data_IF_579637692382
#
_entry.id   IF_579637692382
#
_cell.length_a   1.000
_cell.length_b   1.000
_cell.length_c   1.000
_cell.angle_alpha   90.00
_cell.angle_beta   90.00
_cell.angle_gamma   90.00
#
_symmetry.space_group_name_H-M   'P 1'
#
loop_
_entity.id
_entity.type
_entity.pdbx_description
1 polymer ?
2 non-polymer ?
3 water ?
#
# COMPACT_ATOMS: atom_id res chain seq x y z
N UNK A 1 -4.18 -5.94 -15.97
CA UNK A 1 -3.17 -4.91 -16.12
C UNK A 1 -2.36 -4.72 -14.85
N UNK A 2 -1.02 -4.76 -15.00
CA UNK A 2 -0.11 -4.57 -13.86
C UNK A 2 -0.08 -3.11 -13.39
N UNK A 3 -0.90 -2.24 -13.99
CA UNK A 3 -0.96 -0.85 -13.60
C UNK A 3 -1.82 -0.65 -12.36
N UNK A 4 -2.97 -1.32 -12.30
CA UNK A 4 -3.80 -1.36 -11.10
C UNK A 4 -3.29 -2.33 -10.04
N UNK A 5 -2.55 -3.37 -10.41
CA UNK A 5 -1.86 -4.18 -9.41
C UNK A 5 -0.93 -3.32 -8.56
N UNK A 6 -0.13 -2.46 -9.19
CA UNK A 6 0.78 -1.61 -8.42
C UNK A 6 -0.01 -0.60 -7.58
N UNK A 7 -1.10 -0.06 -8.13
CA UNK A 7 -1.90 0.88 -7.37
C UNK A 7 -2.54 0.22 -6.17
N UNK A 8 -2.93 -1.06 -6.28
CA UNK A 8 -3.48 -1.73 -5.11
C UNK A 8 -2.41 -1.91 -4.04
N UNK A 9 -1.18 -2.23 -4.45
CA UNK A 9 -0.09 -2.23 -3.49
C UNK A 9 0.12 -0.84 -2.88
N UNK A 10 -0.12 0.23 -3.65
CA UNK A 10 0.05 1.57 -3.07
C UNK A 10 -1.04 1.89 -2.06
N UNK A 11 -2.24 1.35 -2.23
CA UNK A 11 -3.24 1.47 -1.18
C UNK A 11 -2.73 0.89 0.12
N UNK A 12 -1.92 -0.18 0.06
CA UNK A 12 -1.37 -0.73 1.29
C UNK A 12 -0.32 0.19 1.91
N UNK A 13 0.50 0.83 1.09
CA UNK A 13 1.43 1.83 1.62
C UNK A 13 0.66 2.91 2.35
N UNK A 14 -0.45 3.36 1.76
CA UNK A 14 -1.25 4.41 2.37
C UNK A 14 -1.84 3.93 3.70
N UNK A 15 -2.40 2.72 3.72
CA UNK A 15 -2.89 2.17 4.98
C UNK A 15 -1.79 2.12 6.02
N UNK A 16 -0.58 1.75 5.62
CA UNK A 16 0.54 1.69 6.56
C UNK A 16 0.87 3.08 7.11
N UNK A 17 0.88 4.10 6.26
CA UNK A 17 1.19 5.45 6.73
C UNK A 17 0.10 5.99 7.64
N UNK A 18 -1.14 5.59 7.41
CA UNK A 18 -2.22 6.07 8.26
C UNK A 18 -2.36 5.24 9.52
N UNK A 19 -1.57 4.19 9.66
CA UNK A 19 -1.84 3.25 10.72
C UNK A 19 -1.36 3.80 12.05
N UNK A 20 -1.92 3.21 13.11
CA UNK A 20 -1.76 3.65 14.46
C UNK A 20 -0.31 3.51 14.94
N UNK A 21 0.47 2.60 14.33
CA UNK A 21 1.91 2.44 14.61
C UNK A 21 2.72 3.72 14.40
N UNK A 22 2.43 4.48 13.33
CA UNK A 22 3.24 5.64 12.96
C UNK A 22 2.66 6.98 13.44
N UNK A 23 1.61 6.96 14.26
CA UNK A 23 0.86 8.18 14.55
C UNK A 23 1.67 9.22 15.33
N UNK A 24 2.72 8.82 16.04
CA UNK A 24 3.47 9.82 16.80
C UNK A 24 4.08 10.87 15.87
N UNK A 25 4.45 10.47 14.64
CA UNK A 25 5.05 11.41 13.71
C UNK A 25 4.21 11.65 12.47
N UNK A 26 3.18 10.85 12.20
CA UNK A 26 2.42 11.01 10.97
C UNK A 26 1.22 11.95 11.10
N UNK A 27 0.74 12.20 12.31
CA UNK A 27 -0.52 12.94 12.46
C UNK A 27 -0.54 14.32 11.81
N UNK A 28 0.54 15.09 11.70
CA UNK A 28 0.44 16.37 10.99
C UNK A 28 0.05 16.24 9.54
N UNK A 29 0.13 15.05 8.96
CA UNK A 29 -0.16 14.87 7.54
C UNK A 29 -1.48 14.16 7.30
N UNK A 30 -2.27 13.92 8.35
CA UNK A 30 -3.57 13.27 8.22
C UNK A 30 -4.54 14.15 7.44
N UNK A 31 -4.63 15.43 7.79
CA UNK A 31 -5.54 16.37 7.18
C UNK A 31 -4.78 17.51 6.52
N UNK A 32 -5.40 18.26 5.62
CA UNK A 32 -4.71 19.39 4.99
C UNK A 32 -4.27 20.42 6.03
N UNK A 33 -3.23 21.16 5.65
CA UNK A 33 -2.76 22.29 6.45
C UNK A 33 -3.87 23.34 6.50
N UNK A 34 -4.35 23.64 7.71
CA UNK A 34 -5.30 24.74 7.88
C UNK A 34 -4.50 26.01 8.16
N UNK A 35 -4.21 26.77 7.10
CA UNK A 35 -3.36 27.95 7.28
C UNK A 35 -4.03 29.00 8.16
N UNK A 36 -5.36 29.07 8.12
CA UNK A 36 -6.02 30.11 8.91
C UNK A 36 -6.07 29.72 10.38
N UNK A 37 -6.26 28.43 10.69
CA UNK A 37 -6.30 28.03 12.09
C UNK A 37 -4.91 28.02 12.70
N UNK A 38 -3.88 27.80 11.90
CA UNK A 38 -2.51 27.84 12.40
C UNK A 38 -1.85 29.20 12.24
N UNK A 39 -2.57 30.18 11.68
CA UNK A 39 -2.08 31.54 11.46
C UNK A 39 -0.83 31.55 10.60
N UNK A 40 -0.84 30.71 9.57
CA UNK A 40 0.22 30.68 8.56
C UNK A 40 -0.22 31.53 7.38
N UNK A 41 -0.09 32.85 7.53
CA UNK A 41 -0.49 33.80 6.50
C UNK A 41 0.36 33.65 5.26
N UNK A 42 1.43 32.88 5.40
CA UNK A 42 2.48 32.68 4.44
C UNK A 42 2.30 31.43 3.59
N UNK A 43 1.55 30.45 4.10
CA UNK A 43 1.61 29.10 3.58
C UNK A 43 1.21 29.00 2.10
N UNK A 44 0.12 29.64 1.71
CA UNK A 44 -0.32 29.46 0.34
C UNK A 44 0.42 30.36 -0.65
N UNK A 45 1.25 31.30 -0.18
CA UNK A 45 2.16 31.99 -1.09
C UNK A 45 3.29 31.07 -1.54
N UNK A 46 3.77 30.23 -0.63
CA UNK A 46 4.93 29.38 -0.87
C UNK A 46 4.52 27.99 -1.35
N UNK A 47 3.43 27.46 -0.82
CA UNK A 47 2.96 26.12 -1.17
C UNK A 47 1.81 26.30 -2.15
N UNK A 48 2.12 26.12 -3.44
CA UNK A 48 1.11 26.33 -4.47
C UNK A 48 0.24 25.12 -4.68
N UNK A 49 0.68 23.95 -4.24
CA UNK A 49 -0.06 22.70 -4.42
C UNK A 49 0.00 21.93 -3.13
N UNK A 50 -0.87 22.25 -2.18
CA UNK A 50 -0.91 21.53 -0.90
C UNK A 50 -1.26 20.07 -1.11
N UNK A 51 -0.84 19.24 -0.15
CA UNK A 51 -1.13 17.81 -0.22
C UNK A 51 -1.04 17.21 1.17
N UNK A 52 -1.83 16.16 1.39
CA UNK A 52 -1.89 15.47 2.67
C UNK A 52 -2.44 14.08 2.44
N UNK A 53 -2.31 13.23 3.47
CA UNK A 53 -2.67 11.83 3.32
C UNK A 53 -4.15 11.63 3.05
N UNK A 54 -5.00 12.46 3.65
CA UNK A 54 -6.44 12.31 3.39
C UNK A 54 -6.78 12.70 1.95
N UNK A 55 -6.12 13.73 1.39
CA UNK A 55 -6.39 14.04 -0.01
C UNK A 55 -5.87 12.92 -0.91
N UNK A 56 -4.69 12.38 -0.59
CA UNK A 56 -4.18 11.26 -1.37
C UNK A 56 -5.16 10.10 -1.29
N UNK A 57 -5.70 9.84 -0.09
CA UNK A 57 -6.67 8.76 0.05
C UNK A 57 -7.90 9.03 -0.80
N UNK A 58 -8.40 10.27 -0.76
CA UNK A 58 -9.57 10.59 -1.56
C UNK A 58 -9.31 10.31 -3.04
N UNK A 59 -8.14 10.71 -3.54
CA UNK A 59 -7.80 10.53 -4.95
C UNK A 59 -7.61 9.06 -5.29
N UNK A 60 -6.99 8.30 -4.40
CA UNK A 60 -6.83 6.86 -4.62
C UNK A 60 -8.17 6.13 -4.64
N UNK A 61 -9.01 6.35 -3.61
CA UNK A 61 -10.33 5.72 -3.55
C UNK A 61 -11.19 6.11 -4.75
N UNK A 62 -10.94 7.27 -5.34
CA UNK A 62 -11.65 7.69 -6.53
C UNK A 62 -10.99 7.31 -7.84
N UNK A 63 -9.98 6.42 -7.82
CA UNK A 63 -9.26 5.99 -9.02
C UNK A 63 -8.70 7.17 -9.82
N UNK A 64 -8.32 8.25 -9.13
CA UNK A 64 -7.79 9.43 -9.81
C UNK A 64 -6.30 9.30 -10.18
N UNK A 65 -5.56 8.34 -9.62
CA UNK A 65 -4.19 8.23 -10.09
C UNK A 65 -4.15 7.28 -11.26
N UNK A 66 -3.55 7.68 -12.38
CA UNK A 66 -3.48 6.76 -13.53
C UNK A 66 -2.49 5.62 -13.33
N UNK A 67 -1.48 5.80 -12.49
CA UNK A 67 -0.47 4.76 -12.25
C UNK A 67 0.15 5.01 -10.89
N UNK A 68 1.02 4.09 -10.47
CA UNK A 68 1.67 4.24 -9.16
C UNK A 68 2.58 5.46 -9.12
N UNK A 69 3.09 5.91 -10.26
CA UNK A 69 3.98 7.06 -10.23
C UNK A 69 3.24 8.33 -9.84
N UNK A 70 1.98 8.45 -10.24
CA UNK A 70 1.23 9.64 -9.86
C UNK A 70 0.98 9.69 -8.36
N UNK A 71 0.68 8.54 -7.77
CA UNK A 71 0.54 8.43 -6.32
C UNK A 71 1.84 8.81 -5.63
N UNK A 72 2.96 8.25 -6.08
CA UNK A 72 4.23 8.58 -5.46
C UNK A 72 4.52 10.08 -5.59
N UNK A 73 4.15 10.68 -6.72
CA UNK A 73 4.39 12.11 -6.88
C UNK A 73 3.63 12.92 -5.85
N UNK A 74 2.38 12.53 -5.57
CA UNK A 74 1.60 13.29 -4.57
C UNK A 74 2.16 13.11 -3.16
N UNK A 75 2.53 11.88 -2.79
CA UNK A 75 3.09 11.65 -1.45
C UNK A 75 4.34 12.48 -1.26
N UNK A 76 5.22 12.47 -2.27
CA UNK A 76 6.46 13.23 -2.18
C UNK A 76 6.19 14.73 -2.16
N UNK A 77 5.17 15.16 -2.91
CA UNK A 77 4.79 16.58 -2.88
C UNK A 77 4.43 17.00 -1.47
N UNK A 78 3.68 16.15 -0.76
CA UNK A 78 3.32 16.43 0.61
C UNK A 78 4.59 16.61 1.45
N UNK A 79 5.56 15.72 1.28
CA UNK A 79 6.84 15.88 1.97
C UNK A 79 7.58 17.12 1.49
N UNK A 80 7.59 17.41 0.19
CA UNK A 80 8.36 18.54 -0.30
C UNK A 80 7.78 19.86 0.19
N UNK A 81 6.46 19.94 0.30
CA UNK A 81 5.84 21.15 0.85
C UNK A 81 6.37 21.42 2.25
N UNK A 82 6.46 20.37 3.05
CA UNK A 82 6.84 20.54 4.45
C UNK A 82 8.29 20.95 4.55
N UNK A 83 9.16 20.35 3.73
CA UNK A 83 10.56 20.74 3.69
C UNK A 83 10.72 22.17 3.15
N UNK A 84 9.90 22.56 2.15
CA UNK A 84 10.05 23.89 1.54
C UNK A 84 9.59 24.99 2.49
N UNK A 85 8.43 24.81 3.11
CA UNK A 85 7.87 25.88 3.92
C UNK A 85 8.60 26.03 5.25
N UNK A 86 9.07 24.91 5.85
CA UNK A 86 9.55 25.07 7.20
C UNK A 86 11.06 25.23 7.26
N UNK A 87 11.55 25.90 8.30
CA UNK A 87 13.00 25.92 8.55
C UNK A 87 13.50 24.52 8.82
N UNK A 88 14.65 24.15 8.27
CA UNK A 88 15.06 22.73 8.30
C UNK A 88 15.21 22.15 9.70
N UNK A 89 15.36 22.99 10.73
CA UNK A 89 15.51 22.51 12.10
C UNK A 89 14.19 22.40 12.86
N UNK A 90 13.06 22.56 12.20
CA UNK A 90 11.77 22.46 12.86
C UNK A 90 11.43 20.99 12.99
N UNK A 91 10.69 20.65 14.02
CA UNK A 91 10.48 19.23 14.18
C UNK A 91 9.30 18.67 13.40
N UNK A 92 8.47 19.50 12.76
CA UNK A 92 7.61 18.91 11.74
C UNK A 92 8.48 18.32 10.63
N UNK A 93 9.67 18.89 10.39
CA UNK A 93 10.61 18.37 9.39
C UNK A 93 11.14 17.01 9.80
N UNK A 94 11.52 16.84 11.06
CA UNK A 94 11.95 15.52 11.52
C UNK A 94 10.79 14.52 11.41
N UNK A 95 9.58 14.94 11.77
CA UNK A 95 8.41 14.08 11.67
C UNK A 95 8.17 13.66 10.23
N UNK A 96 8.21 14.63 9.30
CA UNK A 96 8.03 14.29 7.90
C UNK A 96 9.11 13.31 7.43
N UNK A 97 10.35 13.48 7.89
CA UNK A 97 11.41 12.59 7.46
C UNK A 97 11.19 11.16 7.96
N UNK A 98 10.72 11.01 9.20
CA UNK A 98 10.43 9.67 9.70
C UNK A 98 9.32 9.02 8.88
N UNK A 99 8.29 9.78 8.52
CA UNK A 99 7.22 9.21 7.73
C UNK A 99 7.70 8.89 6.32
N UNK A 100 8.51 9.77 5.72
CA UNK A 100 9.03 9.48 4.40
C UNK A 100 9.91 8.23 4.41
N UNK A 101 10.61 7.97 5.52
CA UNK A 101 11.35 6.71 5.63
C UNK A 101 10.43 5.51 5.44
N UNK A 102 9.24 5.55 6.05
CA UNK A 102 8.25 4.50 5.83
C UNK A 102 7.86 4.45 4.36
N UNK A 103 7.50 5.60 3.79
CA UNK A 103 7.01 5.59 2.41
C UNK A 103 8.05 5.08 1.43
N UNK A 104 9.26 5.66 1.42
CA UNK A 104 10.25 5.28 0.41
C UNK A 104 10.62 3.80 0.52
N UNK A 105 10.72 3.30 1.74
CA UNK A 105 11.05 1.89 1.94
C UNK A 105 9.95 0.98 1.41
N UNK A 106 8.69 1.25 1.75
CA UNK A 106 7.65 0.35 1.30
C UNK A 106 7.38 0.53 -0.20
N UNK A 107 7.63 1.72 -0.74
CA UNK A 107 7.44 1.90 -2.18
C UNK A 107 8.49 1.13 -2.97
N UNK A 108 9.72 1.12 -2.49
CA UNK A 108 10.79 0.40 -3.19
C UNK A 108 10.56 -1.09 -3.18
N UNK A 109 9.81 -1.61 -2.20
CA UNK A 109 9.61 -3.03 -2.04
C UNK A 109 8.39 -3.52 -2.79
N UNK A 110 7.81 -2.67 -3.61
CA UNK A 110 6.70 -3.05 -4.46
C UNK A 110 7.15 -4.14 -5.43
N UNK A 111 6.39 -5.24 -5.58
CA UNK A 111 6.75 -6.25 -6.56
C UNK A 111 6.52 -5.71 -7.98
N UNK B 3 -19.04 -19.45 -9.31
CA UNK B 3 -18.28 -19.41 -10.56
C UNK B 3 -17.65 -18.01 -10.80
N UNK B 4 -16.39 -18.02 -11.26
CA UNK B 4 -15.75 -16.81 -11.78
C UNK B 4 -16.24 -16.48 -13.18
N UNK B 5 -16.79 -17.46 -13.89
CA UNK B 5 -17.53 -17.17 -15.12
C UNK B 5 -18.64 -16.16 -14.88
N UNK B 6 -19.41 -16.34 -13.79
CA UNK B 6 -20.43 -15.36 -13.44
C UNK B 6 -19.81 -14.04 -13.02
N UNK B 7 -18.67 -14.09 -12.33
CA UNK B 7 -18.00 -12.86 -11.95
C UNK B 7 -17.52 -12.10 -13.17
N UNK B 8 -17.16 -12.82 -14.24
CA UNK B 8 -16.77 -12.17 -15.46
C UNK B 8 -17.95 -11.42 -16.06
N UNK B 9 -19.15 -12.00 -15.98
CA UNK B 9 -20.35 -11.30 -16.39
C UNK B 9 -20.59 -10.06 -15.52
N UNK B 10 -20.23 -10.12 -14.24
CA UNK B 10 -20.49 -8.94 -13.43
C UNK B 10 -19.53 -7.82 -13.75
N UNK B 11 -18.30 -8.15 -14.13
CA UNK B 11 -17.41 -7.11 -14.62
C UNK B 11 -18.05 -6.38 -15.80
N UNK B 12 -18.76 -7.09 -16.66
CA UNK B 12 -19.40 -6.42 -17.77
C UNK B 12 -20.57 -5.53 -17.30
N UNK B 13 -21.32 -5.97 -16.28
CA UNK B 13 -22.32 -5.09 -15.71
C UNK B 13 -21.66 -3.83 -15.16
N UNK B 14 -20.52 -4.00 -14.49
CA UNK B 14 -19.84 -2.84 -13.92
C UNK B 14 -19.45 -1.86 -15.02
N UNK B 15 -18.88 -2.37 -16.12
CA UNK B 15 -18.54 -1.51 -17.26
C UNK B 15 -19.77 -0.79 -17.79
N UNK B 16 -20.90 -1.48 -17.87
CA UNK B 16 -22.09 -0.82 -18.39
C UNK B 16 -22.51 0.33 -17.48
N UNK B 17 -22.45 0.12 -16.17
CA UNK B 17 -22.85 1.17 -15.25
C UNK B 17 -21.90 2.36 -15.32
N UNK B 18 -20.64 2.13 -15.62
CA UNK B 18 -19.69 3.23 -15.68
C UNK B 18 -19.66 3.92 -17.03
N UNK B 19 -20.44 3.44 -18.00
CA UNK B 19 -20.31 3.86 -19.39
C UNK B 19 -20.95 5.24 -19.59
N UNK B 20 -20.65 5.84 -20.76
CA UNK B 20 -21.04 7.22 -21.01
C UNK B 20 -22.56 7.41 -21.10
N UNK B 21 -23.32 6.39 -21.58
CA UNK B 21 -24.78 6.54 -21.65
C UNK B 21 -25.42 6.99 -20.35
N UNK B 22 -24.98 6.44 -19.22
CA UNK B 22 -25.74 6.57 -18.00
C UNK B 22 -25.23 7.70 -17.11
N UNK B 23 -24.28 8.49 -17.60
CA UNK B 23 -23.57 9.43 -16.73
C UNK B 23 -24.46 10.56 -16.22
N UNK B 24 -25.55 10.90 -16.91
CA UNK B 24 -26.39 11.99 -16.42
C UNK B 24 -26.97 11.67 -15.04
N UNK B 25 -27.22 10.38 -14.74
CA UNK B 25 -27.70 9.97 -13.44
C UNK B 25 -26.73 9.08 -12.67
N UNK B 26 -25.69 8.55 -13.31
CA UNK B 26 -24.79 7.65 -12.62
C UNK B 26 -23.63 8.35 -11.93
N UNK B 27 -23.33 9.59 -12.31
CA UNK B 27 -22.09 10.22 -11.83
C UNK B 27 -21.97 10.33 -10.31
N UNK B 28 -23.03 10.53 -9.52
CA UNK B 28 -22.86 10.59 -8.06
C UNK B 28 -22.33 9.31 -7.43
N UNK B 29 -22.33 8.18 -8.15
CA UNK B 29 -21.93 6.90 -7.59
C UNK B 29 -20.56 6.49 -8.08
N UNK B 30 -19.89 7.35 -8.82
CA UNK B 30 -18.55 7.05 -9.34
C UNK B 30 -17.53 6.91 -8.21
N UNK B 31 -17.53 7.84 -7.28
CA UNK B 31 -16.55 7.91 -6.21
C UNK B 31 -17.27 7.84 -4.87
N UNK B 32 -16.57 7.51 -3.79
CA UNK B 32 -17.24 7.48 -2.50
C UNK B 32 -17.77 8.86 -2.13
N UNK B 33 -18.83 8.86 -1.31
CA UNK B 33 -19.39 10.09 -0.78
C UNK B 33 -18.33 10.81 0.04
N UNK B 34 -18.02 12.05 -0.33
CA UNK B 34 -17.14 12.87 0.48
C UNK B 34 -18.03 13.62 1.47
N UNK B 35 -18.19 13.03 2.66
CA UNK B 35 -19.08 13.61 3.67
C UNK B 35 -18.59 14.95 4.19
N UNK B 36 -17.28 15.13 4.28
CA UNK B 36 -16.80 16.37 4.86
C UNK B 36 -16.86 17.49 3.84
N UNK B 37 -16.70 17.19 2.56
CA UNK B 37 -16.88 18.24 1.54
C UNK B 37 -18.34 18.60 1.32
N UNK B 38 -19.26 17.66 1.52
CA UNK B 38 -20.67 17.92 1.37
C UNK B 38 -21.31 18.34 2.68
N UNK B 39 -20.52 18.42 3.75
CA UNK B 39 -20.99 18.86 5.06
C UNK B 39 -22.14 18.00 5.56
N UNK B 40 -22.00 16.68 5.36
CA UNK B 40 -22.92 15.67 5.88
C UNK B 40 -22.35 15.13 7.18
N UNK B 41 -22.56 15.88 8.27
CA UNK B 41 -21.96 15.52 9.55
C UNK B 41 -22.52 14.22 10.13
N UNK B 42 -23.69 13.78 9.67
CA UNK B 42 -24.32 12.56 10.17
C UNK B 42 -24.18 11.37 9.24
N UNK B 43 -23.61 11.55 8.04
CA UNK B 43 -23.63 10.50 7.02
C UNK B 43 -23.03 9.19 7.55
N UNK B 44 -21.87 9.26 8.19
CA UNK B 44 -21.22 8.06 8.66
C UNK B 44 -21.79 7.53 9.97
N UNK B 45 -22.68 8.29 10.65
CA UNK B 45 -23.46 7.72 11.75
C UNK B 45 -24.53 6.78 11.23
N UNK B 46 -25.12 7.14 10.09
CA UNK B 46 -26.26 6.45 9.53
C UNK B 46 -25.85 5.38 8.52
N UNK B 47 -24.81 5.64 7.74
CA UNK B 47 -24.35 4.71 6.72
C UNK B 47 -23.10 4.05 7.28
N UNK B 48 -23.24 2.83 7.80
CA UNK B 48 -22.10 2.20 8.46
C UNK B 48 -21.19 1.49 7.48
N UNK B 49 -21.64 1.25 6.26
CA UNK B 49 -20.84 0.55 5.26
C UNK B 49 -21.00 1.26 3.93
N UNK B 50 -20.21 2.31 3.71
CA UNK B 50 -20.28 3.02 2.42
C UNK B 50 -19.87 2.12 1.26
N UNK B 51 -20.35 2.48 0.07
CA UNK B 51 -20.05 1.73 -1.14
C UNK B 51 -20.30 2.63 -2.33
N UNK B 52 -19.54 2.38 -3.39
CA UNK B 52 -19.57 3.19 -4.61
C UNK B 52 -18.95 2.36 -5.74
N UNK B 53 -19.11 2.86 -6.98
CA UNK B 53 -18.68 2.10 -8.15
C UNK B 53 -17.17 1.93 -8.21
N UNK B 54 -16.40 2.94 -7.76
CA UNK B 54 -14.94 2.82 -7.74
C UNK B 54 -14.49 1.76 -6.74
N UNK B 55 -15.14 1.71 -5.58
CA UNK B 55 -14.81 0.68 -4.61
C UNK B 55 -15.17 -0.69 -5.15
N UNK B 56 -16.29 -0.79 -5.87
CA UNK B 56 -16.63 -2.06 -6.50
C UNK B 56 -15.57 -2.46 -7.52
N UNK B 57 -15.12 -1.51 -8.35
CA UNK B 57 -14.11 -1.86 -9.34
C UNK B 57 -12.80 -2.30 -8.70
N UNK B 58 -12.31 -1.56 -7.69
CA UNK B 58 -11.09 -1.99 -7.00
C UNK B 58 -11.29 -3.37 -6.38
N UNK B 59 -12.45 -3.62 -5.77
CA UNK B 59 -12.68 -4.92 -5.17
C UNK B 59 -12.77 -6.02 -6.24
N UNK B 60 -13.32 -5.69 -7.40
CA UNK B 60 -13.36 -6.67 -8.49
C UNK B 60 -11.96 -6.96 -9.04
N UNK B 61 -11.21 -5.90 -9.37
CA UNK B 61 -9.84 -6.08 -9.87
C UNK B 61 -8.97 -6.81 -8.86
N UNK B 62 -9.25 -6.64 -7.58
CA UNK B 62 -8.51 -7.34 -6.56
C UNK B 62 -9.10 -8.65 -6.13
N UNK B 63 -10.05 -9.19 -6.91
CA UNK B 63 -10.59 -10.54 -6.70
C UNK B 63 -11.15 -10.73 -5.29
N UNK B 64 -11.63 -9.66 -4.68
CA UNK B 64 -12.12 -9.78 -3.31
C UNK B 64 -13.52 -10.35 -3.22
N UNK B 65 -14.28 -10.46 -4.38
CA UNK B 65 -15.63 -11.01 -4.24
C UNK B 65 -15.57 -12.53 -4.37
N UNK B 66 -16.18 -13.27 -3.44
CA UNK B 66 -16.15 -14.73 -3.55
C UNK B 66 -17.07 -15.27 -4.64
N UNK B 67 -18.16 -14.58 -4.97
CA UNK B 67 -19.07 -15.05 -6.02
C UNK B 67 -19.87 -13.85 -6.53
N UNK B 68 -20.71 -14.10 -7.54
CA UNK B 68 -21.49 -13.02 -8.12
C UNK B 68 -22.47 -12.43 -7.11
N UNK B 69 -22.88 -13.22 -6.11
CA UNK B 69 -23.83 -12.71 -5.13
C UNK B 69 -23.20 -11.62 -4.29
N UNK B 70 -21.92 -11.76 -3.95
CA UNK B 70 -21.26 -10.73 -3.17
C UNK B 70 -21.14 -9.44 -3.96
N UNK B 71 -20.85 -9.55 -5.24
CA UNK B 71 -20.86 -8.39 -6.11
C UNK B 71 -22.23 -7.71 -6.08
N UNK B 72 -23.29 -8.48 -6.27
CA UNK B 72 -24.63 -7.89 -6.29
C UNK B 72 -24.96 -7.24 -4.95
N UNK B 73 -24.53 -7.84 -3.85
CA UNK B 73 -24.82 -7.28 -2.54
C UNK B 73 -24.17 -5.90 -2.40
N UNK B 74 -22.94 -5.74 -2.90
CA UNK B 74 -22.29 -4.44 -2.80
C UNK B 74 -22.99 -3.39 -3.66
N UNK B 75 -23.31 -3.73 -4.91
CA UNK B 75 -23.99 -2.77 -5.77
C UNK B 75 -25.31 -2.34 -5.12
N UNK B 76 -26.08 -3.32 -4.62
CA UNK B 76 -27.33 -3.01 -3.96
C UNK B 76 -27.11 -2.24 -2.65
N UNK B 77 -26.03 -2.55 -1.94
CA UNK B 77 -25.67 -1.76 -0.78
C UNK B 77 -25.45 -0.30 -1.16
N UNK B 78 -24.80 -0.07 -2.29
CA UNK B 78 -24.57 1.29 -2.74
C UNK B 78 -25.89 2.04 -2.91
N UNK B 79 -26.87 1.42 -3.59
CA UNK B 79 -28.18 2.05 -3.77
C UNK B 79 -28.90 2.19 -2.44
N UNK B 80 -28.85 1.15 -1.62
CA UNK B 80 -29.58 1.16 -0.38
C UNK B 80 -29.00 2.21 0.58
N UNK B 81 -27.68 2.44 0.52
CA UNK B 81 -27.12 3.54 1.28
C UNK B 81 -27.78 4.86 0.88
N UNK B 82 -27.96 5.07 -0.43
CA UNK B 82 -28.51 6.34 -0.92
C UNK B 82 -29.97 6.51 -0.54
N UNK B 83 -30.75 5.40 -0.60
CA UNK B 83 -32.16 5.43 -0.20
C UNK B 83 -32.32 5.66 1.30
N UNK B 84 -31.44 5.07 2.11
CA UNK B 84 -31.55 5.16 3.57
C UNK B 84 -31.22 6.57 4.06
N UNK B 85 -30.15 7.15 3.55
CA UNK B 85 -29.68 8.42 4.07
C UNK B 85 -30.56 9.57 3.62
N UNK B 86 -31.07 9.51 2.34
CA UNK B 86 -31.73 10.69 1.81
C UNK B 86 -33.24 10.63 1.97
N UNK B 87 -33.88 11.78 2.07
CA UNK B 87 -35.32 11.83 2.05
C UNK B 87 -35.84 11.31 0.72
N UNK B 88 -36.91 10.54 0.72
CA UNK B 88 -37.35 9.87 -0.53
C UNK B 88 -37.64 10.82 -1.68
N UNK B 89 -37.91 12.10 -1.42
CA UNK B 89 -38.21 13.03 -2.49
C UNK B 89 -36.98 13.71 -3.08
N UNK B 90 -35.78 13.26 -2.75
CA UNK B 90 -34.57 13.93 -3.23
C UNK B 90 -34.17 13.49 -4.63
N UNK B 91 -33.51 14.40 -5.34
CA UNK B 91 -33.18 14.13 -6.74
C UNK B 91 -32.20 12.97 -6.85
N UNK B 92 -31.27 12.84 -5.90
CA UNK B 92 -30.32 11.74 -5.95
C UNK B 92 -31.02 10.39 -5.80
N UNK B 93 -32.15 10.36 -5.09
CA UNK B 93 -32.89 9.10 -4.97
C UNK B 93 -33.40 8.67 -6.34
N UNK B 94 -33.91 9.63 -7.12
CA UNK B 94 -34.34 9.29 -8.47
C UNK B 94 -33.17 8.81 -9.33
N UNK B 95 -32.01 9.46 -9.20
CA UNK B 95 -30.82 9.03 -9.95
C UNK B 95 -30.42 7.61 -9.60
N UNK B 96 -30.40 7.27 -8.31
CA UNK B 96 -30.09 5.88 -7.92
C UNK B 96 -31.09 4.90 -8.52
N UNK B 97 -32.37 5.28 -8.59
CA UNK B 97 -33.34 4.36 -9.15
C UNK B 97 -33.08 4.12 -10.63
N UNK B 98 -32.76 5.19 -11.38
CA UNK B 98 -32.43 5.00 -12.79
C UNK B 98 -31.21 4.09 -12.95
N UNK B 99 -30.18 4.27 -12.11
CA UNK B 99 -28.99 3.43 -12.27
C UNK B 99 -29.28 1.99 -11.85
N UNK B 100 -30.00 1.79 -10.74
CA UNK B 100 -30.32 0.43 -10.31
C UNK B 100 -31.19 -0.30 -11.34
N UNK B 101 -32.01 0.42 -12.09
CA UNK B 101 -32.74 -0.21 -13.16
C UNK B 101 -31.78 -0.82 -14.18
N UNK B 102 -30.72 -0.09 -14.53
CA UNK B 102 -29.67 -0.64 -15.40
C UNK B 102 -29.08 -1.88 -14.76
N UNK B 103 -28.69 -1.78 -13.48
CA UNK B 103 -28.07 -2.93 -12.83
C UNK B 103 -29.03 -4.13 -12.75
N UNK B 104 -30.25 -3.93 -12.23
CA UNK B 104 -31.14 -5.07 -11.99
C UNK B 104 -31.47 -5.78 -13.30
N UNK B 105 -31.63 -5.02 -14.38
CA UNK B 105 -31.93 -5.62 -15.66
C UNK B 105 -30.76 -6.46 -16.17
N UNK B 106 -29.54 -5.93 -16.08
CA UNK B 106 -28.42 -6.70 -16.61
C UNK B 106 -28.09 -7.89 -15.71
N UNK B 107 -28.24 -7.74 -14.40
CA UNK B 107 -28.02 -8.86 -13.50
C UNK B 107 -29.04 -9.97 -13.76
N UNK B 108 -30.27 -9.60 -14.05
CA UNK B 108 -31.27 -10.63 -14.34
C UNK B 108 -30.95 -11.39 -15.62
N UNK B 109 -30.21 -10.78 -16.56
CA UNK B 109 -29.90 -11.46 -17.81
C UNK B 109 -28.62 -12.27 -17.73
N UNK B 110 -28.04 -12.43 -16.54
CA UNK B 110 -26.83 -13.22 -16.40
C UNK B 110 -27.12 -14.66 -16.82
N UNK B 111 -26.30 -15.25 -17.71
CA UNK B 111 -26.47 -16.62 -18.18
C UNK B 111 -26.07 -17.63 -17.10
N UNK C 2 15.20 28.85 -18.28
CA UNK C 2 14.58 28.80 -16.94
C UNK C 2 14.50 27.39 -16.34
N UNK C 3 14.95 26.32 -17.00
CA UNK C 3 15.19 25.18 -16.16
C UNK C 3 16.49 24.44 -16.51
N UNK C 4 17.34 25.01 -17.38
CA UNK C 4 18.73 24.82 -17.06
C UNK C 4 19.11 25.73 -15.89
N UNK C 5 18.33 26.80 -15.69
CA UNK C 5 18.38 27.53 -14.42
C UNK C 5 18.11 26.59 -13.24
N UNK C 6 17.05 25.77 -13.35
CA UNK C 6 16.78 24.78 -12.31
C UNK C 6 17.84 23.68 -12.31
N UNK C 7 18.34 23.32 -13.48
CA UNK C 7 19.39 22.30 -13.55
C UNK C 7 20.68 22.80 -12.91
N UNK C 8 20.94 24.11 -12.98
CA UNK C 8 22.11 24.69 -12.32
C UNK C 8 21.99 24.58 -10.81
N UNK C 9 20.78 24.78 -10.28
CA UNK C 9 20.55 24.54 -8.86
C UNK C 9 20.76 23.07 -8.50
N UNK C 10 20.39 22.16 -9.42
CA UNK C 10 20.58 20.75 -9.13
C UNK C 10 22.05 20.37 -9.14
N UNK C 11 22.87 21.06 -9.94
CA UNK C 11 24.32 20.87 -9.87
C UNK C 11 24.83 21.18 -8.47
N UNK C 12 24.30 22.22 -7.82
CA UNK C 12 24.73 22.50 -6.46
C UNK C 12 24.28 21.41 -5.50
N UNK C 13 23.06 20.87 -5.70
CA UNK C 13 22.64 19.72 -4.91
C UNK C 13 23.61 18.57 -5.08
N UNK C 14 24.05 18.34 -6.32
CA UNK C 14 25.04 17.29 -6.57
C UNK C 14 26.34 17.59 -5.86
N UNK C 15 26.82 18.83 -5.96
CA UNK C 15 28.02 19.22 -5.23
C UNK C 15 27.85 18.98 -3.73
N UNK C 16 26.66 19.28 -3.19
CA UNK C 16 26.43 19.11 -1.76
C UNK C 16 26.50 17.65 -1.33
N UNK C 17 25.91 16.73 -2.10
CA UNK C 17 25.96 15.33 -1.70
C UNK C 17 27.38 14.76 -1.79
N UNK C 18 28.19 15.26 -2.71
CA UNK C 18 29.53 14.75 -2.88
C UNK C 18 30.53 15.37 -1.90
N UNK C 19 30.10 16.30 -1.07
CA UNK C 19 31.04 17.08 -0.27
C UNK C 19 31.53 16.34 0.99
N UNK C 20 32.62 16.89 1.54
CA UNK C 20 33.35 16.28 2.66
C UNK C 20 32.42 16.09 3.86
N UNK C 21 31.49 17.03 4.06
CA UNK C 21 30.58 17.05 5.20
C UNK C 21 29.79 15.76 5.37
N UNK C 22 29.27 15.22 4.26
CA UNK C 22 28.34 14.11 4.28
C UNK C 22 29.03 12.78 4.03
N UNK C 23 30.36 12.77 3.98
CA UNK C 23 31.10 11.60 3.52
C UNK C 23 30.92 10.41 4.45
N UNK C 24 30.58 10.64 5.71
CA UNK C 24 30.42 9.51 6.62
C UNK C 24 29.34 8.55 6.14
N UNK C 25 28.29 9.08 5.51
CA UNK C 25 27.20 8.25 5.03
C UNK C 25 27.00 8.28 3.52
N UNK C 26 27.63 9.20 2.79
CA UNK C 26 27.39 9.28 1.35
C UNK C 26 28.33 8.41 0.53
N UNK C 27 29.46 8.01 1.09
CA UNK C 27 30.47 7.31 0.29
C UNK C 27 29.97 6.05 -0.40
N UNK C 28 29.03 5.25 0.12
CA UNK C 28 28.59 4.07 -0.63
C UNK C 28 27.96 4.39 -1.95
N UNK C 29 27.59 5.65 -2.20
CA UNK C 29 26.90 6.03 -3.42
C UNK C 29 27.79 6.79 -4.39
N UNK C 30 29.07 6.93 -4.08
CA UNK C 30 30.00 7.65 -4.95
C UNK C 30 30.15 6.96 -6.29
N UNK C 31 30.36 5.65 -6.27
CA UNK C 31 30.64 4.85 -7.45
C UNK C 31 29.56 3.79 -7.56
N UNK C 32 29.38 3.19 -8.74
CA UNK C 32 28.36 2.15 -8.89
C UNK C 32 28.60 0.96 -7.97
N UNK C 33 27.50 0.26 -7.67
CA UNK C 33 27.57 -0.96 -6.86
C UNK C 33 28.38 -2.00 -7.61
N UNK C 34 29.46 -2.47 -6.99
CA UNK C 34 30.26 -3.53 -7.59
C UNK C 34 29.69 -4.85 -7.10
N UNK C 35 28.78 -5.41 -7.89
CA UNK C 35 28.10 -6.66 -7.49
C UNK C 35 29.08 -7.82 -7.45
N UNK C 36 30.13 -7.77 -8.26
CA UNK C 36 31.06 -8.89 -8.34
C UNK C 36 32.00 -8.91 -7.14
N UNK C 37 32.45 -7.73 -6.72
CA UNK C 37 33.36 -7.60 -5.60
C UNK C 37 32.66 -7.76 -4.26
N UNK C 38 31.38 -7.44 -4.19
CA UNK C 38 30.61 -7.61 -2.97
C UNK C 38 29.89 -8.94 -2.94
N UNK C 39 30.07 -9.76 -3.97
CA UNK C 39 29.47 -11.11 -4.05
C UNK C 39 27.95 -11.04 -3.92
N UNK C 40 27.36 -10.04 -4.57
CA UNK C 40 25.91 -9.91 -4.64
C UNK C 40 25.45 -10.57 -5.94
N UNK C 41 25.32 -11.89 -5.90
CA UNK C 41 25.02 -12.60 -7.13
C UNK C 41 23.64 -12.30 -7.67
N UNK C 42 22.73 -11.77 -6.83
CA UNK C 42 21.36 -11.51 -7.25
C UNK C 42 21.08 -10.05 -7.54
N UNK C 43 22.06 -9.16 -7.28
CA UNK C 43 21.81 -7.74 -7.30
C UNK C 43 21.21 -7.27 -8.63
N UNK C 44 21.78 -7.71 -9.74
CA UNK C 44 21.26 -7.26 -11.04
C UNK C 44 20.02 -8.02 -11.47
N UNK C 45 19.64 -9.08 -10.75
CA UNK C 45 18.33 -9.68 -10.97
C UNK C 45 17.25 -8.76 -10.43
N UNK C 46 17.53 -8.10 -9.30
CA UNK C 46 16.56 -7.31 -8.58
C UNK C 46 16.61 -5.84 -9.01
N UNK C 47 17.80 -5.32 -9.25
CA UNK C 47 17.99 -3.92 -9.59
C UNK C 47 18.21 -3.84 -11.10
N UNK C 48 17.14 -3.45 -11.82
CA UNK C 48 17.22 -3.43 -13.26
C UNK C 48 17.85 -2.16 -13.80
N UNK C 49 17.95 -1.12 -12.99
CA UNK C 49 18.49 0.16 -13.41
C UNK C 49 19.39 0.74 -12.32
N UNK C 50 20.65 0.30 -12.29
CA UNK C 50 21.57 0.84 -11.27
C UNK C 50 21.79 2.32 -11.45
N UNK C 51 22.15 3.00 -10.35
CA UNK C 51 22.36 4.43 -10.36
C UNK C 51 23.23 4.83 -9.18
N UNK C 52 24.02 5.88 -9.38
CA UNK C 52 24.93 6.36 -8.35
C UNK C 52 25.31 7.81 -8.68
N UNK C 53 25.98 8.45 -7.71
CA UNK C 53 26.31 9.86 -7.84
C UNK C 53 27.31 10.13 -8.97
N UNK C 54 28.26 9.23 -9.22
CA UNK C 54 29.18 9.47 -10.33
C UNK C 54 28.45 9.36 -11.67
N UNK C 55 27.48 8.45 -11.79
CA UNK C 55 26.71 8.40 -13.02
C UNK C 55 25.82 9.64 -13.17
N UNK C 56 25.26 10.11 -12.05
CA UNK C 56 24.48 11.34 -12.10
C UNK C 56 25.36 12.51 -12.55
N UNK C 57 26.58 12.60 -12.03
CA UNK C 57 27.48 13.67 -12.46
C UNK C 57 27.84 13.55 -13.94
N UNK C 58 28.19 12.35 -14.39
CA UNK C 58 28.51 12.18 -15.80
C UNK C 58 27.33 12.61 -16.68
N UNK C 59 26.11 12.22 -16.31
CA UNK C 59 24.96 12.61 -17.11
C UNK C 59 24.71 14.11 -17.04
N UNK C 60 24.96 14.70 -15.88
CA UNK C 60 24.81 16.15 -15.73
C UNK C 60 25.85 16.89 -16.57
N UNK C 61 27.13 16.50 -16.46
CA UNK C 61 28.20 17.12 -17.24
C UNK C 61 27.95 17.02 -18.74
N UNK C 62 27.34 15.92 -19.19
CA UNK C 62 27.02 15.73 -20.59
C UNK C 62 25.66 16.26 -21.01
N UNK C 63 24.97 16.99 -20.13
CA UNK C 63 23.67 17.61 -20.42
C UNK C 63 22.63 16.59 -20.90
N UNK C 64 22.62 15.40 -20.28
CA UNK C 64 21.64 14.39 -20.64
C UNK C 64 20.30 14.59 -19.95
N UNK C 65 20.21 15.44 -18.89
CA UNK C 65 18.89 15.57 -18.27
C UNK C 65 18.10 16.67 -18.96
N UNK C 66 16.86 16.38 -19.37
CA UNK C 66 16.03 17.43 -19.99
C UNK C 66 15.48 18.44 -19.00
N UNK C 67 15.32 18.08 -17.73
CA UNK C 67 14.77 18.98 -16.72
C UNK C 67 15.25 18.53 -15.34
N UNK C 68 14.87 19.30 -14.31
CA UNK C 68 15.23 18.96 -12.95
C UNK C 68 14.53 17.69 -12.48
N UNK C 69 13.38 17.35 -13.09
CA UNK C 69 12.65 16.15 -12.72
C UNK C 69 13.41 14.89 -13.08
N UNK C 70 14.15 14.91 -14.20
CA UNK C 70 14.93 13.75 -14.58
C UNK C 70 16.10 13.51 -13.65
N UNK C 71 16.76 14.59 -13.26
CA UNK C 71 17.81 14.50 -12.25
C UNK C 71 17.24 13.95 -10.94
N UNK C 72 16.11 14.50 -10.50
CA UNK C 72 15.53 14.01 -9.26
C UNK C 72 15.15 12.53 -9.38
N UNK C 73 14.64 12.12 -10.54
CA UNK C 73 14.25 10.73 -10.72
C UNK C 73 15.48 9.81 -10.59
N UNK C 74 16.61 10.21 -11.17
CA UNK C 74 17.81 9.38 -11.06
C UNK C 74 18.32 9.33 -9.62
N UNK C 75 18.38 10.48 -8.94
CA UNK C 75 18.81 10.48 -7.54
C UNK C 75 17.91 9.59 -6.70
N UNK C 76 16.59 9.74 -6.85
CA UNK C 76 15.65 8.88 -6.11
C UNK C 76 15.76 7.42 -6.53
N UNK C 77 15.99 7.16 -7.82
CA UNK C 77 16.25 5.78 -8.26
C UNK C 77 17.43 5.17 -7.53
N UNK C 78 18.51 5.94 -7.33
CA UNK C 78 19.64 5.45 -6.57
C UNK C 78 19.25 5.09 -5.13
N UNK C 79 18.49 5.96 -4.45
CA UNK C 79 18.03 5.60 -3.10
C UNK C 79 17.07 4.42 -3.14
N UNK C 80 16.17 4.37 -4.13
CA UNK C 80 15.19 3.30 -4.16
C UNK C 80 15.83 1.94 -4.41
N UNK C 81 16.86 1.89 -5.25
CA UNK C 81 17.60 0.66 -5.47
C UNK C 81 18.15 0.13 -4.16
N UNK C 82 18.69 1.01 -3.33
CA UNK C 82 19.32 0.57 -2.11
C UNK C 82 18.28 0.02 -1.14
N UNK C 83 17.13 0.68 -1.08
CA UNK C 83 16.04 0.22 -0.23
C UNK C 83 15.45 -1.09 -0.75
N UNK C 84 15.32 -1.22 -2.07
CA UNK C 84 14.70 -2.41 -2.62
C UNK C 84 15.59 -3.63 -2.40
N UNK C 85 16.88 -3.49 -2.66
CA UNK C 85 17.77 -4.65 -2.59
C UNK C 85 18.08 -5.03 -1.16
N UNK C 86 18.19 -4.03 -0.26
CA UNK C 86 18.73 -4.44 1.03
C UNK C 86 17.63 -4.71 2.05
N UNK C 87 17.88 -5.57 3.03
CA UNK C 87 16.92 -5.74 4.13
C UNK C 87 16.75 -4.45 4.92
N UNK C 88 15.53 -4.12 5.33
CA UNK C 88 15.27 -2.79 5.92
C UNK C 88 16.08 -2.48 7.17
N UNK C 89 16.58 -3.50 7.87
CA UNK C 89 17.37 -3.28 9.08
C UNK C 89 18.86 -3.12 8.79
N UNK C 90 19.25 -3.03 7.52
CA UNK C 90 20.66 -2.96 7.19
C UNK C 90 21.23 -1.56 7.35
N UNK C 91 22.50 -1.51 7.71
CA UNK C 91 23.12 -0.24 8.04
C UNK C 91 23.25 0.67 6.81
N UNK C 92 23.45 0.10 5.62
CA UNK C 92 23.53 0.94 4.41
C UNK C 92 22.21 1.67 4.13
N UNK C 93 21.06 1.09 4.54
CA UNK C 93 19.76 1.74 4.37
C UNK C 93 19.69 3.01 5.22
N UNK C 94 20.16 2.94 6.47
CA UNK C 94 20.21 4.15 7.30
C UNK C 94 21.09 5.20 6.65
N UNK C 95 22.22 4.77 6.05
CA UNK C 95 23.11 5.69 5.34
C UNK C 95 22.38 6.36 4.19
N UNK C 96 21.64 5.56 3.40
CA UNK C 96 20.89 6.13 2.29
C UNK C 96 19.88 7.16 2.79
N UNK C 97 19.25 6.89 3.94
CA UNK C 97 18.27 7.82 4.47
C UNK C 97 18.89 9.15 4.86
N UNK C 98 20.08 9.11 5.48
CA UNK C 98 20.76 10.34 5.83
C UNK C 98 21.08 11.16 4.59
N UNK C 99 21.52 10.51 3.51
CA UNK C 99 21.84 11.27 2.29
C UNK C 99 20.57 11.74 1.59
N UNK C 100 19.52 10.90 1.56
CA UNK C 100 18.26 11.37 0.98
C UNK C 100 17.66 12.54 1.75
N UNK C 101 17.88 12.61 3.07
CA UNK C 101 17.45 13.79 3.82
C UNK C 101 18.07 15.04 3.23
N UNK C 102 19.36 14.98 2.93
CA UNK C 102 20.04 16.10 2.27
C UNK C 102 19.39 16.39 0.93
N UNK C 103 19.25 15.38 0.07
CA UNK C 103 18.72 15.66 -1.27
C UNK C 103 17.32 16.26 -1.19
N UNK C 104 16.39 15.63 -0.45
CA UNK C 104 15.00 16.08 -0.47
C UNK C 104 14.87 17.50 0.07
N UNK C 105 15.61 17.82 1.13
CA UNK C 105 15.55 19.16 1.69
C UNK C 105 16.04 20.20 0.69
N UNK C 106 17.18 19.94 0.07
CA UNK C 106 17.70 20.88 -0.92
C UNK C 106 16.78 20.94 -2.15
N UNK C 107 16.32 19.78 -2.66
CA UNK C 107 15.44 19.81 -3.82
C UNK C 107 14.17 20.59 -3.54
N UNK C 108 13.62 20.45 -2.34
CA UNK C 108 12.41 21.20 -2.00
C UNK C 108 12.65 22.70 -1.93
N UNK C 109 13.88 23.16 -1.66
CA UNK C 109 14.18 24.59 -1.52
C UNK C 109 14.53 25.24 -2.85
N UNK C 110 14.37 24.53 -3.95
CA UNK C 110 14.67 25.05 -5.26
C UNK C 110 13.82 26.29 -5.56
N UNK C 111 14.43 27.39 -6.04
CA UNK C 111 13.74 28.64 -6.40
C UNK C 111 12.88 28.54 -7.64
N UNK D 1 2.23 -48.89 8.97
CA UNK D 1 1.05 -48.06 9.19
C UNK D 1 1.29 -46.88 10.12
N UNK D 2 2.55 -46.43 10.17
CA UNK D 2 2.99 -45.37 11.08
C UNK D 2 2.39 -44.02 10.70
N UNK D 3 1.59 -43.98 9.64
CA UNK D 3 1.14 -42.72 9.08
C UNK D 3 -0.06 -42.12 9.80
N UNK D 4 -0.96 -42.95 10.33
CA UNK D 4 -2.01 -42.37 11.17
C UNK D 4 -1.50 -41.99 12.55
N UNK D 5 -0.51 -42.72 13.08
CA UNK D 5 0.17 -42.29 14.30
C UNK D 5 0.79 -40.90 14.14
N UNK D 6 1.49 -40.67 13.04
CA UNK D 6 2.11 -39.36 12.87
C UNK D 6 1.07 -38.27 12.68
N UNK D 7 -0.02 -38.56 11.95
CA UNK D 7 -1.07 -37.57 11.75
C UNK D 7 -1.80 -37.27 13.04
N UNK D 8 -1.99 -38.27 13.89
CA UNK D 8 -2.62 -38.02 15.17
C UNK D 8 -1.76 -37.13 16.05
N UNK D 9 -0.44 -37.32 16.00
CA UNK D 9 0.47 -36.45 16.73
C UNK D 9 0.38 -35.02 16.19
N UNK D 10 0.14 -34.87 14.89
CA UNK D 10 0.02 -33.52 14.36
C UNK D 10 -1.28 -32.87 14.81
N UNK D 11 -2.31 -33.67 15.06
CA UNK D 11 -3.52 -33.14 15.68
C UNK D 11 -3.20 -32.48 17.02
N UNK D 12 -2.32 -33.09 17.79
CA UNK D 12 -1.95 -32.53 19.09
C UNK D 12 -1.15 -31.25 18.92
N UNK D 13 -0.30 -31.18 17.90
CA UNK D 13 0.34 -29.89 17.58
C UNK D 13 -0.71 -28.85 17.28
N UNK D 14 -1.73 -29.22 16.52
CA UNK D 14 -2.81 -28.29 16.22
C UNK D 14 -3.53 -27.86 17.49
N UNK D 15 -3.84 -28.82 18.37
CA UNK D 15 -4.48 -28.48 19.64
C UNK D 15 -3.64 -27.49 20.44
N UNK D 16 -2.32 -27.70 20.48
CA UNK D 16 -1.45 -26.82 21.23
C UNK D 16 -1.42 -25.42 20.64
N UNK D 17 -1.39 -25.30 19.30
CA UNK D 17 -1.39 -23.98 18.70
C UNK D 17 -2.72 -23.26 18.95
N UNK D 18 -3.80 -24.00 19.06
CA UNK D 18 -5.11 -23.42 19.25
C UNK D 18 -5.45 -23.17 20.71
N UNK D 19 -4.58 -23.55 21.65
CA UNK D 19 -4.93 -23.53 23.06
C UNK D 19 -4.77 -22.13 23.65
N UNK D 20 -5.40 -21.95 24.81
CA UNK D 20 -5.47 -20.63 25.45
C UNK D 20 -4.08 -20.14 25.86
N UNK D 21 -3.17 -21.07 26.17
CA UNK D 21 -1.80 -20.71 26.53
C UNK D 21 -1.16 -19.76 25.52
N UNK D 22 -1.39 -19.98 24.23
CA UNK D 22 -0.73 -19.21 23.18
C UNK D 22 -1.64 -18.14 22.56
N UNK D 23 -2.82 -17.93 23.11
CA UNK D 23 -3.82 -17.12 22.42
C UNK D 23 -3.39 -15.66 22.25
N UNK D 24 -2.48 -15.16 23.07
CA UNK D 24 -2.08 -13.76 22.96
C UNK D 24 -1.47 -13.44 21.60
N UNK D 25 -0.76 -14.40 20.99
CA UNK D 25 -0.15 -14.23 19.67
C UNK D 25 -0.70 -15.14 18.59
N UNK D 26 -1.48 -16.16 18.93
CA UNK D 26 -1.95 -17.09 17.91
C UNK D 26 -3.27 -16.69 17.28
N UNK D 27 -4.04 -15.82 17.92
CA UNK D 27 -5.40 -15.55 17.47
C UNK D 27 -5.52 -15.05 16.03
N UNK D 28 -4.59 -14.27 15.46
CA UNK D 28 -4.76 -13.89 14.04
C UNK D 28 -4.78 -15.06 13.09
N UNK D 29 -4.35 -16.24 13.51
CA UNK D 29 -4.26 -17.37 12.62
C UNK D 29 -5.39 -18.36 12.83
N UNK D 30 -6.32 -18.05 13.74
CA UNK D 30 -7.45 -18.94 13.99
C UNK D 30 -8.32 -19.09 12.75
N UNK D 31 -8.65 -17.97 12.12
CA UNK D 31 -9.55 -17.95 10.97
C UNK D 31 -8.81 -17.37 9.77
N UNK D 32 -9.29 -17.65 8.55
CA UNK D 32 -8.61 -17.14 7.35
C UNK D 32 -8.56 -15.62 7.33
N UNK D 33 -7.56 -15.12 6.62
CA UNK D 33 -7.44 -13.69 6.39
C UNK D 33 -8.65 -13.23 5.59
N UNK D 34 -9.45 -12.32 6.17
CA UNK D 34 -10.56 -11.74 5.44
C UNK D 34 -10.05 -10.48 4.75
N UNK D 35 -9.68 -10.62 3.46
CA UNK D 35 -9.13 -9.48 2.73
C UNK D 35 -10.18 -8.40 2.52
N UNK D 36 -11.45 -8.78 2.37
CA UNK D 36 -12.47 -7.77 2.11
C UNK D 36 -12.76 -6.97 3.37
N UNK D 37 -12.74 -7.63 4.52
CA UNK D 37 -13.02 -6.94 5.77
C UNK D 37 -11.83 -6.13 6.25
N UNK D 38 -10.61 -6.54 5.91
CA UNK D 38 -9.43 -5.77 6.30
C UNK D 38 -9.00 -4.76 5.25
N UNK D 39 -9.68 -4.73 4.11
CA UNK D 39 -9.38 -3.80 3.00
C UNK D 39 -7.94 -4.00 2.52
N UNK D 40 -7.55 -5.27 2.41
CA UNK D 40 -6.27 -5.66 1.84
C UNK D 40 -6.48 -5.93 0.36
N UNK D 41 -6.54 -4.84 -0.41
CA UNK D 41 -6.88 -4.95 -1.81
C UNK D 41 -5.81 -5.69 -2.62
N UNK D 42 -4.59 -5.81 -2.09
CA UNK D 42 -3.48 -6.46 -2.77
C UNK D 42 -3.23 -7.88 -2.28
N UNK D 43 -3.97 -8.33 -1.26
CA UNK D 43 -3.63 -9.61 -0.62
C UNK D 43 -3.63 -10.75 -1.62
N UNK D 44 -4.62 -10.83 -2.52
CA UNK D 44 -4.64 -11.98 -3.42
C UNK D 44 -3.70 -11.82 -4.60
N UNK D 45 -3.12 -10.62 -4.80
CA UNK D 45 -2.04 -10.46 -5.77
C UNK D 45 -0.75 -11.10 -5.26
N UNK D 46 -0.51 -10.98 -3.97
CA UNK D 46 0.74 -11.37 -3.33
C UNK D 46 0.67 -12.78 -2.76
N UNK D 47 -0.47 -13.13 -2.16
CA UNK D 47 -0.69 -14.41 -1.51
C UNK D 47 -1.57 -15.25 -2.43
N UNK D 48 -0.96 -16.19 -3.13
CA UNK D 48 -1.72 -16.99 -4.07
C UNK D 48 -2.38 -18.20 -3.42
N UNK D 49 -1.94 -18.57 -2.22
CA UNK D 49 -2.46 -19.74 -1.52
C UNK D 49 -2.64 -19.42 -0.05
N UNK D 50 -3.74 -18.79 0.32
CA UNK D 50 -4.01 -18.46 1.72
C UNK D 50 -4.09 -19.74 2.58
N UNK D 51 -3.81 -19.57 3.87
CA UNK D 51 -3.84 -20.68 4.81
C UNK D 51 -3.96 -20.18 6.24
N UNK D 52 -4.65 -20.98 7.06
CA UNK D 52 -4.91 -20.63 8.46
C UNK D 52 -5.21 -21.92 9.22
N UNK D 53 -5.25 -21.80 10.55
CA UNK D 53 -5.37 -22.99 11.39
C UNK D 53 -6.72 -23.70 11.22
N UNK D 54 -7.80 -22.94 10.99
CA UNK D 54 -9.09 -23.59 10.81
C UNK D 54 -9.11 -24.40 9.52
N UNK D 55 -8.47 -23.89 8.46
CA UNK D 55 -8.37 -24.67 7.22
C UNK D 55 -7.49 -25.90 7.40
N UNK D 56 -6.40 -25.78 8.15
CA UNK D 56 -5.59 -26.96 8.43
C UNK D 56 -6.41 -27.99 9.20
N UNK D 57 -7.19 -27.55 10.18
CA UNK D 57 -8.03 -28.49 10.92
C UNK D 57 -9.05 -29.15 10.00
N UNK D 58 -9.74 -28.36 9.16
CA UNK D 58 -10.72 -28.94 8.23
C UNK D 58 -10.08 -29.98 7.33
N UNK D 59 -8.87 -29.69 6.83
CA UNK D 59 -8.15 -30.66 5.99
C UNK D 59 -7.71 -31.87 6.80
N UNK D 60 -7.38 -31.66 8.07
CA UNK D 60 -7.02 -32.76 8.97
C UNK D 60 -8.21 -33.66 9.26
N UNK D 61 -9.33 -33.05 9.69
CA UNK D 61 -10.53 -33.82 9.98
C UNK D 61 -11.03 -34.57 8.74
N UNK D 62 -10.86 -33.99 7.55
CA UNK D 62 -11.26 -34.65 6.34
C UNK D 62 -10.19 -35.54 5.73
N UNK D 63 -9.06 -35.72 6.42
CA UNK D 63 -8.01 -36.67 6.05
C UNK D 63 -7.47 -36.42 4.65
N UNK D 64 -7.17 -35.14 4.38
CA UNK D 64 -6.59 -34.73 3.10
C UNK D 64 -5.07 -34.79 3.09
N UNK D 65 -4.42 -34.90 4.27
CA UNK D 65 -2.96 -34.95 4.18
C UNK D 65 -2.50 -36.39 4.04
N UNK D 66 -1.66 -36.69 3.05
CA UNK D 66 -1.15 -38.07 2.91
C UNK D 66 -0.11 -38.43 3.96
N UNK D 67 0.58 -37.46 4.53
CA UNK D 67 1.64 -37.69 5.52
C UNK D 67 1.80 -36.43 6.35
N UNK D 68 2.66 -36.51 7.37
CA UNK D 68 2.86 -35.35 8.23
C UNK D 68 3.56 -34.21 7.51
N UNK D 69 4.37 -34.51 6.49
CA UNK D 69 5.09 -33.44 5.81
C UNK D 69 4.12 -32.53 5.07
N UNK D 70 2.99 -33.06 4.61
CA UNK D 70 1.97 -32.21 4.00
C UNK D 70 1.31 -31.28 5.01
N UNK D 71 1.01 -31.79 6.21
CA UNK D 71 0.50 -30.96 7.29
C UNK D 71 1.49 -29.85 7.62
N UNK D 72 2.77 -30.21 7.74
CA UNK D 72 3.79 -29.21 8.04
C UNK D 72 3.89 -28.16 6.94
N UNK D 73 3.72 -28.56 5.68
CA UNK D 73 3.85 -27.60 4.59
C UNK D 73 2.78 -26.50 4.69
N UNK D 74 1.54 -26.87 5.04
CA UNK D 74 0.47 -25.89 5.18
C UNK D 74 0.72 -24.99 6.38
N UNK D 75 1.14 -25.56 7.50
CA UNK D 75 1.45 -24.70 8.66
C UNK D 75 2.51 -23.68 8.29
N UNK D 76 3.60 -24.15 7.66
CA UNK D 76 4.67 -23.26 7.24
C UNK D 76 4.19 -22.30 6.16
N UNK D 77 3.31 -22.77 5.27
CA UNK D 77 2.71 -21.86 4.29
C UNK D 77 1.96 -20.73 5.00
N UNK D 78 1.23 -21.04 6.08
CA UNK D 78 0.51 -20.00 6.82
C UNK D 78 1.46 -18.93 7.36
N UNK D 79 2.57 -19.36 7.99
CA UNK D 79 3.55 -18.39 8.48
C UNK D 79 4.23 -17.66 7.34
N UNK D 80 4.56 -18.37 6.25
CA UNK D 80 5.32 -17.72 5.20
C UNK D 80 4.47 -16.65 4.52
N UNK D 81 3.17 -16.91 4.37
CA UNK D 81 2.25 -15.90 3.87
C UNK D 81 2.30 -14.66 4.73
N UNK D 82 2.34 -14.84 6.04
CA UNK D 82 2.34 -13.69 6.93
C UNK D 82 3.63 -12.90 6.77
N UNK D 83 4.76 -13.60 6.66
CA UNK D 83 6.05 -12.95 6.45
C UNK D 83 6.12 -12.27 5.09
N UNK D 84 5.54 -12.90 4.05
CA UNK D 84 5.63 -12.31 2.71
C UNK D 84 4.79 -11.04 2.60
N UNK D 85 3.55 -11.07 3.11
CA UNK D 85 2.65 -9.94 2.89
C UNK D 85 2.99 -8.73 3.76
N UNK D 86 3.45 -8.92 4.99
CA UNK D 86 3.57 -7.79 5.90
C UNK D 86 4.99 -7.22 5.94
N UNK D 87 5.12 -5.94 6.31
CA UNK D 87 6.44 -5.35 6.56
C UNK D 87 7.14 -6.01 7.73
N UNK D 88 8.45 -6.23 7.64
CA UNK D 88 9.14 -7.02 8.69
C UNK D 88 9.06 -6.47 10.11
N UNK D 89 8.84 -5.17 10.31
CA UNK D 89 8.75 -4.63 11.66
C UNK D 89 7.33 -4.65 12.23
N UNK D 90 6.40 -5.30 11.55
CA UNK D 90 5.01 -5.35 11.99
C UNK D 90 4.81 -6.39 13.05
N UNK D 91 3.87 -6.12 13.93
CA UNK D 91 3.64 -6.98 15.08
C UNK D 91 2.98 -8.32 14.74
N UNK D 92 2.16 -8.41 13.68
CA UNK D 92 1.63 -9.71 13.31
C UNK D 92 2.76 -10.66 12.96
N UNK D 93 3.88 -10.12 12.46
CA UNK D 93 5.08 -10.90 12.15
C UNK D 93 5.71 -11.45 13.42
N UNK D 94 5.85 -10.60 14.44
CA UNK D 94 6.38 -11.06 15.72
C UNK D 94 5.48 -12.13 16.33
N UNK D 95 4.16 -11.94 16.19
CA UNK D 95 3.22 -12.94 16.68
C UNK D 95 3.39 -14.27 15.96
N UNK D 96 3.47 -14.24 14.64
CA UNK D 96 3.68 -15.46 13.87
C UNK D 96 4.98 -16.15 14.25
N UNK D 97 6.04 -15.38 14.51
CA UNK D 97 7.30 -16.00 14.86
C UNK D 97 7.21 -16.75 16.18
N UNK D 98 6.50 -16.18 17.17
CA UNK D 98 6.30 -16.88 18.43
C UNK D 98 5.52 -18.17 18.22
N UNK D 99 4.48 -18.11 17.39
CA UNK D 99 3.67 -19.29 17.14
C UNK D 99 4.45 -20.33 16.35
N UNK D 100 5.24 -19.90 15.38
CA UNK D 100 6.06 -20.85 14.64
C UNK D 100 7.08 -21.54 15.54
N UNK D 101 7.55 -20.84 16.56
CA UNK D 101 8.44 -21.47 17.53
C UNK D 101 7.74 -22.64 18.24
N UNK D 102 6.47 -22.47 18.60
CA UNK D 102 5.70 -23.58 19.14
C UNK D 102 5.63 -24.71 18.12
N UNK D 103 5.23 -24.39 16.89
CA UNK D 103 5.08 -25.43 15.86
C UNK D 103 6.38 -26.19 15.62
N UNK D 104 7.47 -25.46 15.33
CA UNK D 104 8.71 -26.12 14.94
C UNK D 104 9.22 -27.06 16.04
N UNK D 105 9.11 -26.64 17.31
CA UNK D 105 9.57 -27.50 18.39
C UNK D 105 8.75 -28.78 18.48
N UNK D 106 7.42 -28.65 18.53
CA UNK D 106 6.59 -29.83 18.69
C UNK D 106 6.70 -30.75 17.48
N UNK D 107 6.74 -30.18 16.27
CA UNK D 107 6.92 -31.00 15.08
C UNK D 107 8.26 -31.72 15.09
N UNK D 108 9.31 -31.05 15.59
CA UNK D 108 10.59 -31.73 15.63
C UNK D 108 10.60 -32.89 16.63
N UNK D 109 9.77 -32.82 17.67
CA UNK D 109 9.75 -33.83 18.72
C UNK D 109 8.81 -34.97 18.40
N UNK D 110 8.30 -35.03 17.17
CA UNK D 110 7.41 -36.10 16.75
C UNK D 110 8.09 -37.46 16.86
N UNK D 111 7.45 -38.47 17.49
CA UNK D 111 8.01 -39.82 17.62
C UNK D 111 8.04 -40.59 16.30
#
# INVERSE_FOLDING_TARGET
GKLSEHLRYCDSILREMLSKKHAAYAWPFYKPVDAEALELHDYHDIIKHPMDLSTVKRKMDGREYPDAQGFAADVRLMFSNCYKYNPPDHEVVAMARKLQDVFEMRFAKMP
GKLSEHLRYCDSILREMLSKKHAAYAWPFYKPVDAEALELHDYHDIIKHPMDLSTVKRKMDGREYPDAQGFAADVRLMFSNCYKYNPPDHEVVAMARKLQDVFEMRFAKMP
GKLSEHLRYCDSILREMLSKKHAAYAWPFYKPVDAEALELHDYHDIIKHPMDLSTVKRKMDGREYPDAQGFAADVRLMFSNCYKYNPPDHEVVAMARKLQDVFEMRFAKMP
GKLSEHLRYCDSILREMLSKKHAAYAWPFYKPVDAEALELHDYHDIIKHPMDLSTVKRKMDGREYPDAQGFAADVRLMFSNCYKYNPPDHEVVAMARKLQDVFEMRFAKMP
#
